data_IF_300452530381
#
_entry.id   IF_300452530381
#
_cell.length_a   1.000
_cell.length_b   1.000
_cell.length_c   1.000
_cell.angle_alpha   90.00
_cell.angle_beta   90.00
_cell.angle_gamma   90.00
#
_symmetry.space_group_name_H-M   'P 1'
#
loop_
_entity.id
_entity.type
_entity.pdbx_description
1 polymer ?
#
# COMPACT_ATOMS: atom_id res chain seq x y z
N UNK A 1 22.81 8.14 -3.67
CA UNK A 1 21.28 7.33 -3.38
C UNK A 1 21.64 6.48 -3.15
N UNK A 2 22.09 5.75 -1.60
CA UNK A 2 22.64 4.56 -1.05
C UNK A 2 21.82 3.63 -1.79
N UNK A 3 22.70 2.63 -1.41
CA UNK A 3 21.89 1.34 -1.57
C UNK A 3 20.98 1.12 -0.45
N UNK A 4 19.74 0.55 -1.02
CA UNK A 4 19.01 -0.02 0.19
C UNK A 4 18.71 -0.32 1.08
N UNK A 5 18.15 -0.13 2.25
CA UNK A 5 18.06 -0.60 3.53
C UNK A 5 18.06 -1.78 4.11
N UNK A 6 18.81 -2.82 3.62
CA UNK A 6 19.12 -4.61 3.90
C UNK A 6 18.39 -4.73 4.95
N UNK A 7 18.43 -3.65 6.20
CA UNK A 7 17.93 -3.90 7.62
C UNK A 7 16.53 -3.80 7.33
N UNK A 8 15.87 -3.39 6.60
CA UNK A 8 14.47 -2.87 6.38
C UNK A 8 13.48 -3.77 5.29
N UNK A 9 14.54 -4.31 4.40
CA UNK A 9 14.48 -5.95 3.76
C UNK A 9 14.36 -7.00 4.69
N UNK A 10 15.43 -7.41 4.95
CA UNK A 10 15.13 -8.40 6.47
C UNK A 10 13.99 -8.41 7.13
N UNK A 11 13.64 -7.25 7.43
CA UNK A 11 12.72 -7.17 9.00
C UNK A 11 11.21 -7.56 8.00
N UNK A 12 11.12 -6.58 6.64
CA UNK A 12 10.11 -7.31 5.95
C UNK A 12 9.83 -8.76 5.83
N UNK A 13 10.80 -9.59 5.13
CA UNK A 13 10.74 -10.74 4.37
C UNK A 13 11.92 -11.56 4.56
N UNK A 14 12.43 -11.63 5.76
CA UNK A 14 13.22 -12.40 6.14
C UNK A 14 12.46 -14.04 6.80
N UNK A 15 13.35 -14.68 6.06
CA UNK A 15 12.23 -16.19 6.23
C UNK A 15 10.77 -16.12 5.14
N UNK A 16 10.74 -14.70 4.56
CA UNK A 16 9.29 -15.32 3.83
C UNK A 16 9.67 -15.73 2.56
N UNK A 17 8.65 -17.08 2.29
CA UNK A 17 8.91 -17.79 1.36
C UNK A 17 7.43 -17.83 0.54
N UNK A 18 7.09 -17.47 -0.89
CA UNK A 18 6.25 -17.17 -1.25
C UNK A 18 4.97 -18.73 -1.63
N UNK A 19 5.74 -19.68 -1.83
CA UNK A 19 4.93 -21.00 -1.75
C UNK A 19 4.62 -21.64 -0.56
N UNK A 20 5.37 -21.35 0.84
CA UNK A 20 4.95 -21.55 1.72
C UNK A 20 3.93 -21.21 2.42
N UNK A 21 3.62 -19.41 2.32
CA UNK A 21 2.90 -18.89 2.45
C UNK A 21 0.92 -18.55 1.79
N UNK A 22 1.51 -19.61 0.23
CA UNK A 22 0.11 -19.49 -0.05
C UNK A 22 -0.51 -20.93 0.04
N UNK A 23 0.70 -21.95 0.58
CA UNK A 23 0.11 -23.25 0.95
C UNK A 23 -0.34 -22.93 1.98
N UNK A 24 -0.39 -22.17 2.95
CA UNK A 24 -0.53 -21.61 4.59
C UNK A 24 -2.41 -21.02 4.15
N UNK A 25 -1.66 -19.49 3.52
CA UNK A 25 -3.05 -18.99 2.95
C UNK A 25 -3.66 -18.74 1.95
N UNK A 26 -4.18 -20.10 1.28
CA UNK A 26 -4.91 -20.08 -0.54
C UNK A 26 -5.43 -18.85 -0.86
N UNK A 27 -4.99 -17.68 -0.80
CA UNK A 27 -5.34 -16.46 -1.40
C UNK A 27 -5.41 -16.11 -2.80
N UNK A 28 -4.94 -17.52 -3.52
CA UNK A 28 -5.69 -17.91 -5.44
C UNK A 28 -7.08 -18.08 -5.29
N UNK A 29 -7.19 -18.89 -4.46
CA UNK A 29 -9.01 -19.54 -4.38
C UNK A 29 -9.39 -18.40 -4.49
N UNK A 30 -9.23 -17.04 -3.21
CA UNK A 30 -10.07 -16.16 -2.85
C UNK A 30 -9.88 -14.99 -4.00
N UNK A 31 -9.38 -15.23 -4.42
CA UNK A 31 -8.98 -14.32 -5.97
C UNK A 31 -9.82 -14.67 -6.95
N UNK A 32 -10.27 -16.13 -7.00
CA UNK A 32 -10.33 -16.88 -8.59
C UNK A 32 -9.03 -16.86 -9.10
N UNK A 33 -8.02 -17.38 -8.52
CA UNK A 33 -6.71 -17.24 -9.75
C UNK A 33 -6.39 -18.57 -9.60
N UNK A 34 -6.14 -18.65 -11.66
CA UNK A 34 -5.89 -20.34 -11.35
C UNK A 34 -4.18 -20.27 -11.80
N UNK A 35 -3.43 -21.00 -10.51
CA UNK A 35 -2.35 -21.29 -10.43
C UNK A 35 -1.30 -22.31 -11.51
N UNK A 36 -2.04 -22.44 -12.90
CA UNK A 36 -1.54 -23.61 -13.68
C UNK A 36 -0.12 -23.19 -14.36
N UNK A 37 -0.15 -21.49 -14.29
CA UNK A 37 0.98 -20.62 -15.20
C UNK A 37 1.81 -20.21 -13.46
N UNK A 38 1.18 -20.46 -12.68
CA UNK A 38 2.19 -19.80 -11.53
C UNK A 38 3.74 -20.41 -11.46
N UNK A 39 4.54 -19.78 -11.12
CA UNK A 39 6.02 -20.26 -11.36
C UNK A 39 6.82 -20.33 -12.45
N UNK A 40 5.72 -20.06 -13.59
CA UNK A 40 6.30 -19.98 -14.98
C UNK A 40 7.32 -18.76 -15.53
N UNK A 41 8.00 -19.07 -15.53
CA UNK A 41 8.94 -17.90 -15.91
C UNK A 41 9.24 -17.21 -17.27
N UNK A 42 8.13 -17.53 -18.31
CA UNK A 42 7.25 -17.48 -19.46
C UNK A 42 6.21 -16.87 -19.19
N UNK A 43 5.03 -16.74 -18.14
CA UNK A 43 4.18 -16.11 -17.38
C UNK A 43 4.31 -14.94 -17.04
N UNK A 44 5.20 -14.72 -16.36
CA UNK A 44 5.65 -12.93 -15.87
C UNK A 44 5.98 -12.04 -16.80
N UNK A 45 6.70 -12.51 -18.10
CA UNK A 45 6.60 -12.41 -19.27
C UNK A 45 5.38 -11.38 -20.16
N UNK A 46 4.85 -12.22 -20.03
CA UNK A 46 3.41 -12.12 -20.82
C UNK A 46 2.60 -11.22 -20.10
N UNK A 47 2.49 -10.79 -19.26
CA UNK A 47 2.19 -9.62 -18.30
C UNK A 47 2.72 -8.10 -18.60
N UNK A 48 3.85 -8.18 -19.42
CA UNK A 48 4.51 -6.65 -19.48
C UNK A 48 5.11 -5.67 -20.73
N UNK A 49 3.96 -6.21 -21.72
CA UNK A 49 4.32 -5.29 -22.41
C UNK A 49 3.68 -3.33 -21.94
N UNK A 50 4.07 -2.90 -21.19
CA UNK A 50 3.69 -1.60 -20.67
C UNK A 50 3.33 -0.38 -21.70
N UNK A 51 4.05 -0.63 -23.06
CA UNK A 51 3.30 0.22 -24.14
C UNK A 51 2.41 0.47 -24.84
N UNK A 52 1.32 -0.21 -24.40
CA UNK A 52 0.22 -0.13 -25.07
C UNK A 52 -1.18 0.10 -24.31
N UNK A 53 -0.99 1.04 -22.95
CA UNK A 53 -2.31 1.41 -22.29
C UNK A 53 -2.79 2.63 -22.80
N UNK A 54 -3.68 2.15 -24.17
CA UNK A 54 -4.61 3.18 -24.66
C UNK A 54 -5.68 3.40 -23.33
N UNK A 55 -5.67 4.96 -23.44
CA UNK A 55 -6.86 5.31 -22.99
C UNK A 55 -7.87 4.85 -23.43
N UNK A 56 -9.00 4.42 -22.28
CA UNK A 56 -9.92 3.69 -22.48
C UNK A 56 -10.03 1.80 -22.68
N UNK A 57 -8.92 1.63 -22.62
CA UNK A 57 -8.85 -0.07 -22.43
C UNK A 57 -9.46 -0.47 -21.02
N UNK A 58 -10.34 -1.04 -20.80
CA UNK A 58 -10.98 -1.50 -19.57
C UNK A 58 -10.57 -2.66 -19.12
N UNK A 59 -9.34 -3.66 -19.82
CA UNK A 59 -9.25 -4.73 -19.37
C UNK A 59 -8.14 -5.23 -18.14
N UNK A 60 -8.91 -5.50 -16.73
CA UNK A 60 -8.14 -5.22 -15.59
C UNK A 60 -6.92 -6.28 -15.88
N UNK A 61 -5.72 -5.28 -15.17
CA UNK A 61 -4.75 -5.67 -15.70
C UNK A 61 -3.99 -7.49 -14.78
N UNK A 62 -3.25 -8.17 -15.30
CA UNK A 62 -3.21 -9.45 -14.82
C UNK A 62 -2.46 -9.03 -13.75
N UNK A 63 -2.64 -10.44 -12.38
CA UNK A 63 -2.70 -10.62 -11.38
C UNK A 63 -1.40 -10.82 -11.28
N UNK A 64 -0.38 -9.81 -10.24
CA UNK A 64 0.91 -10.52 -10.02
C UNK A 64 0.58 -11.13 -8.56
N UNK A 65 0.51 -12.00 -8.09
CA UNK A 65 0.52 -13.66 -7.15
C UNK A 65 1.56 -12.84 -6.33
N UNK A 66 2.66 -13.46 -6.81
CA UNK A 66 3.88 -12.79 -5.85
C UNK A 66 3.63 -11.46 -4.76
N UNK A 67 3.06 -10.57 -5.95
CA UNK A 67 2.94 -9.00 -4.93
C UNK A 67 1.57 -8.90 -4.22
N UNK A 68 0.98 -9.74 -4.47
CA UNK A 68 -1.05 -9.91 -3.45
C UNK A 68 0.14 -10.96 -2.06
N UNK A 69 0.76 -12.03 -2.51
CA UNK A 69 1.48 -12.68 -1.30
C UNK A 69 2.32 -12.07 -0.37
N UNK A 70 3.51 -10.78 -1.24
CA UNK A 70 4.33 -10.11 -0.01
C UNK A 70 3.18 -8.94 0.44
N UNK A 71 2.14 -8.55 0.29
CA UNK A 71 0.89 -7.86 0.11
C UNK A 71 0.68 -8.73 1.99
N UNK A 72 0.09 -9.50 1.48
CA UNK A 72 -0.73 -10.42 2.75
C UNK A 72 0.51 -10.73 4.04
N UNK A 73 2.29 -11.16 3.42
CA UNK A 73 2.36 -11.62 4.71
C UNK A 73 3.20 -10.22 5.27
N UNK A 74 3.58 -8.99 4.31
CA UNK A 74 3.42 -7.56 5.50
C UNK A 74 2.43 -7.49 6.49
N UNK A 75 1.23 -7.74 6.13
CA UNK A 75 -0.14 -7.01 6.63
C UNK A 75 -0.23 -8.38 8.20
N UNK A 76 0.06 -9.43 7.73
CA UNK A 76 0.06 -10.44 8.77
C UNK A 76 1.48 -10.46 9.85
N UNK A 77 2.27 -10.01 9.56
CA UNK A 77 3.83 -10.01 10.18
C UNK A 77 3.93 -9.22 10.75
N UNK A 78 3.98 -7.81 10.71
CA UNK A 78 3.77 -6.59 11.47
C UNK A 78 2.17 -6.40 12.05
N UNK A 79 1.27 -7.31 11.99
CA UNK A 79 -0.06 -6.95 13.11
C UNK A 79 -0.63 -5.88 12.50
N UNK A 80 -0.76 -5.28 11.49
CA UNK A 80 -1.21 -4.43 10.94
C UNK A 80 -2.68 -4.00 11.13
N UNK A 81 -2.91 -3.09 12.22
CA UNK A 81 -4.39 -2.93 12.41
C UNK A 81 -5.42 -1.82 11.69
N UNK A 82 -4.84 -0.80 10.72
CA UNK A 82 -5.69 0.06 10.11
C UNK A 82 -4.46 0.49 8.25
N UNK A 83 -5.35 0.05 7.94
CA UNK A 83 -4.75 0.53 6.45
C UNK A 83 -5.32 1.57 5.26
N UNK A 84 -4.44 2.74 4.70
CA UNK A 84 -4.93 3.36 3.66
C UNK A 84 -4.71 2.88 2.26
N UNK A 85 -5.40 2.52 1.52
CA UNK A 85 -4.96 1.61 0.50
C UNK A 85 -5.46 3.17 -0.71
N UNK A 86 -4.35 3.37 -1.64
CA UNK A 86 -4.65 4.31 -3.27
C UNK A 86 -4.76 3.24 -4.18
N UNK A 87 -6.04 3.48 -4.67
CA UNK A 87 -6.42 2.47 -5.66
C UNK A 87 -6.93 1.40 -5.50
N UNK A 88 -8.26 0.70 -5.97
CA UNK A 88 -9.15 -0.12 -5.62
C UNK A 88 -8.87 -1.32 -6.62
N UNK A 89 -8.21 -2.71 -6.11
CA UNK A 89 -7.94 -3.33 -6.55
C UNK A 89 -8.29 -4.60 -5.73
N UNK A 90 -7.65 -6.20 -6.81
CA UNK A 90 -7.66 -7.20 -5.93
C UNK A 90 -7.18 -6.96 -4.63
N UNK A 91 -6.10 -6.42 -4.72
CA UNK A 91 -5.35 -5.85 -3.66
C UNK A 91 -6.52 -5.75 -2.26
N UNK A 92 -6.84 -4.99 -2.35
CA UNK A 92 -7.95 -4.44 -1.89
C UNK A 92 -8.80 -6.05 -0.63
N UNK A 93 -8.75 -6.68 -1.68
CA UNK A 93 -9.56 -8.31 -0.83
C UNK A 93 -7.98 -8.67 -0.08
N UNK A 94 -6.88 -8.85 -0.71
CA UNK A 94 -6.13 -9.63 0.49
C UNK A 94 -5.80 -8.83 1.47
N UNK A 95 -5.55 -7.29 1.19
CA UNK A 95 -5.84 -6.46 2.43
C UNK A 95 -6.62 -6.78 3.45
N UNK A 96 -7.99 -6.89 2.83
CA UNK A 96 -8.89 -7.13 4.04
C UNK A 96 -8.97 -8.45 4.55
N UNK A 97 -8.38 -9.43 4.23
CA UNK A 97 -8.47 -11.14 4.39
C UNK A 97 -7.11 -10.86 5.60
N UNK A 98 -6.26 -10.30 5.04
CA UNK A 98 -4.93 -10.40 6.62
C UNK A 98 -5.40 -9.51 7.30
N UNK A 99 -6.08 -8.44 7.08
CA UNK A 99 -6.89 -7.71 8.48
C UNK A 99 -7.51 -8.36 9.60
N UNK A 100 -8.57 -9.30 8.65
CA UNK A 100 -9.49 -10.46 9.12
C UNK A 100 -8.48 -11.55 10.13
N UNK A 101 -7.56 -11.58 9.71
CA UNK A 101 -6.55 -13.12 10.71
C UNK A 101 -6.02 -11.97 11.19
N UNK A 102 -5.34 -11.10 11.44
CA UNK A 102 -5.36 -10.34 12.46
C UNK A 102 -6.46 -9.81 13.70
N UNK A 103 -7.23 -9.55 13.25
CA UNK A 103 -8.64 -9.22 13.87
C UNK A 103 -8.50 -10.67 14.71
N UNK A 104 -8.96 -11.74 14.24
CA UNK A 104 -9.13 -13.27 15.29
C UNK A 104 -7.64 -13.26 15.94
N UNK A 105 -6.62 -12.59 15.65
CA UNK A 105 -5.83 -12.91 16.72
C UNK A 105 -5.33 -12.19 17.86
N UNK A 106 -5.38 -10.72 18.08
CA UNK A 106 -5.20 -9.43 18.30
C UNK A 106 -6.44 -9.00 18.96
N UNK A 107 -7.83 -8.85 18.32
CA UNK A 107 -8.29 -7.99 18.52
C UNK A 107 -8.81 -7.98 20.15
N UNK A 108 -8.26 -8.68 21.12
CA UNK A 108 -8.68 -8.93 22.63
C UNK A 108 -6.94 -7.61 23.51
N UNK A 109 -6.14 -7.66 22.75
CA UNK A 109 -5.12 -6.87 23.08
C UNK A 109 -5.13 -5.71 22.62
N UNK A 110 -5.74 -5.30 21.32
CA UNK A 110 -5.82 -3.96 20.50
C UNK A 110 -6.80 -3.43 21.31
N UNK A 111 -8.01 -3.48 21.65
CA UNK A 111 -8.77 -3.13 22.38
C UNK A 111 -8.90 -2.69 23.92
N UNK A 112 -7.61 -3.96 24.62
CA UNK A 112 -7.10 -3.50 26.05
C UNK A 112 -5.66 -2.43 25.94
N UNK A 113 -5.27 -2.41 25.35
CA UNK A 113 -3.83 -1.79 25.30
C UNK A 113 -3.37 -1.25 23.78
N UNK A 114 -4.48 -1.04 23.25
CA UNK A 114 -4.11 0.26 22.27
C UNK A 114 -4.95 1.35 21.69
N UNK A 115 -4.52 2.73 21.76
CA UNK A 115 -5.14 3.47 21.07
C UNK A 115 -5.24 3.56 19.91
N UNK A 116 -6.47 2.70 19.35
CA UNK A 116 -7.17 2.34 17.93
C UNK A 116 -8.46 3.10 17.01
N UNK A 117 -8.71 3.90 16.43
CA UNK A 117 -10.02 4.38 16.45
C UNK A 117 -10.53 3.38 15.29
N UNK A 118 -9.63 2.69 14.64
CA UNK A 118 -10.31 1.86 12.82
C UNK A 118 -9.49 0.85 13.19
N UNK A 119 -9.11 0.09 14.15
CA UNK A 119 -9.06 -1.23 13.95
C UNK A 119 -9.18 -2.46 12.92
N UNK A 120 -8.63 -2.94 12.51
CA UNK A 120 -8.63 -3.56 12.02
C UNK A 120 -9.66 -3.35 10.35
N UNK A 121 -9.76 -1.93 10.50
CA UNK A 121 -10.59 -1.63 8.83
C UNK A 121 -8.83 -0.92 7.79
N UNK A 122 -9.58 -1.16 6.80
CA UNK A 122 -9.32 -1.01 5.82
C UNK A 122 -10.14 0.05 4.97
N UNK A 123 -9.60 1.69 4.50
CA UNK A 123 -9.89 2.33 3.35
C UNK A 123 -9.39 2.14 2.48
N UNK A 124 -9.80 1.88 1.18
CA UNK A 124 -9.76 1.77 0.14
C UNK A 124 -10.17 3.24 -0.75
N UNK A 125 -9.30 4.21 -1.18
CA UNK A 125 -9.57 5.09 -1.89
C UNK A 125 -9.38 4.84 -3.67
N UNK A 126 -10.15 5.59 -4.36
CA UNK A 126 -9.87 5.89 -5.64
C UNK A 126 -11.22 7.02 -6.48
N UNK A 127 -10.69 7.61 -7.65
CA UNK A 127 -11.11 8.44 -8.70
C UNK A 127 -12.34 7.51 -10.06
N UNK A 128 -12.37 6.34 -9.86
CA UNK A 128 -12.78 5.83 -10.80
C UNK A 128 -14.36 5.18 -10.01
N UNK A 129 -15.52 5.24 -10.15
CA UNK A 129 -16.64 4.77 -9.65
C UNK A 129 -16.88 3.18 -10.28
N UNK A 130 -16.25 3.24 -11.52
CA UNK A 130 -16.63 1.49 -12.19
C UNK A 130 -15.73 0.37 -11.13
N UNK A 131 -14.96 1.09 -10.82
CA UNK A 131 -13.65 0.21 -10.46
C UNK A 131 -14.01 0.11 -8.83
N UNK A 132 -14.57 0.83 -8.05
CA UNK A 132 -15.03 0.67 -6.44
C UNK A 132 -16.41 -0.46 -7.19
N UNK A 133 -17.25 -0.13 -7.94
CA UNK A 133 -18.59 -1.01 -8.06
C UNK A 133 -18.13 -2.54 -8.24
N UNK A 134 -17.00 -2.55 -8.95
CA UNK A 134 -16.60 -3.77 -9.73
C UNK A 134 -15.74 -4.73 -8.66
N UNK A 135 -14.69 -3.82 -7.93
CA UNK A 135 -14.13 -4.45 -6.38
C UNK A 135 -15.14 -4.44 -5.37
N UNK A 136 -16.35 -3.75 -5.36
CA UNK A 136 -17.01 -4.15 -4.14
C UNK A 136 -17.78 -5.37 -4.79
N UNK A 137 -18.20 -5.52 -5.79
CA UNK A 137 -18.96 -6.77 -6.34
C UNK A 137 -18.28 -7.95 -5.88
N UNK A 138 -16.87 -8.17 -5.91
CA UNK A 138 -15.75 -8.92 -6.16
C UNK A 138 -15.36 -9.57 -4.82
N UNK A 139 -15.92 -8.71 -3.47
CA UNK A 139 -15.66 -8.33 -2.03
C UNK A 139 -15.92 -9.65 -1.73
N UNK A 140 -15.64 -10.73 -1.30
CA UNK A 140 -16.29 -11.65 -0.22
C UNK A 140 -17.06 -11.33 0.97
N UNK A 141 -18.66 -11.35 1.21
CA UNK A 141 -19.16 -10.85 2.18
C UNK A 141 -18.59 -11.38 3.64
N UNK A 142 -18.16 -11.79 3.98
CA UNK A 142 -17.16 -11.84 5.22
C UNK A 142 -16.01 -10.75 5.65
N UNK A 143 -15.76 -10.21 4.26
CA UNK A 143 -15.21 -8.96 4.35
C UNK A 143 -15.08 -7.56 4.25
N UNK A 144 -16.85 -7.23 3.95
CA UNK A 144 -17.19 -6.40 3.52
C UNK A 144 -17.28 -5.13 5.24
N UNK A 145 -17.70 -5.93 5.72
CA UNK A 145 -18.22 -5.08 6.94
C UNK A 145 -16.68 -4.13 7.39
N UNK A 146 -15.56 -4.82 7.16
CA UNK A 146 -13.73 -4.17 7.57
C UNK A 146 -13.43 -3.39 6.27
N UNK A 147 -14.29 -3.35 4.98
CA UNK A 147 -13.63 -2.69 3.93
C UNK A 147 -14.72 -1.49 3.26
N UNK A 148 -14.02 0.28 3.49
CA UNK A 148 -14.60 1.32 3.27
C UNK A 148 -13.88 1.60 1.95
N UNK A 149 -15.37 1.24 0.84
CA UNK A 149 -14.52 2.05 -0.59
C UNK A 149 -14.71 3.40 -0.91
N UNK A 150 -13.68 4.30 -0.82
CA UNK A 150 -14.19 6.12 -0.59
C UNK A 150 -14.09 6.22 -2.55
N UNK A 151 -14.99 7.05 -2.97
CA UNK A 151 -15.00 7.56 -4.46
C UNK A 151 -14.37 8.83 -4.09
N UNK A 152 -13.69 8.98 -4.84
CA UNK A 152 -12.39 10.36 -4.00
C UNK A 152 -11.86 11.08 -5.32
N UNK A 153 -12.52 12.20 -5.67
CA UNK A 153 -12.57 12.59 -6.79
C UNK A 153 -10.80 13.38 -7.06
N UNK A 154 -10.45 13.38 -8.35
CA UNK A 154 -8.22 12.94 -8.18
C UNK A 154 -8.74 14.66 -8.93
N UNK A 155 -7.36 15.58 -8.02
CA UNK A 155 -7.16 17.01 -8.93
C UNK A 155 -5.54 17.13 -8.75
N UNK A 156 -5.18 17.82 -10.06
CA UNK A 156 -4.22 18.54 -10.07
C UNK A 156 -3.84 19.68 -8.78
N UNK A 157 -2.50 19.74 -8.51
CA UNK A 157 -2.07 20.96 -7.08
C UNK A 157 -0.62 20.84 -7.77
N UNK A 158 -0.19 21.07 -6.10
CA UNK A 158 1.18 21.67 -6.30
C UNK A 158 1.72 21.54 -5.01
N UNK A 159 2.41 20.82 -4.42
CA UNK A 159 3.58 20.36 -3.42
C UNK A 159 5.00 21.10 -3.69
N UNK A 160 5.05 22.07 -2.60
CA UNK A 160 6.30 22.80 -2.91
C UNK A 160 7.09 23.36 -4.27
N UNK A 161 5.83 23.54 -4.87
CA UNK A 161 6.29 24.56 -6.29
C UNK A 161 6.48 22.89 -7.57
N UNK A 162 6.13 22.16 -7.13
CA UNK A 162 6.14 21.00 -7.78
C UNK A 162 4.62 20.54 -8.31
N UNK A 163 4.64 20.11 -9.76
CA UNK A 163 3.44 19.48 -10.17
C UNK A 163 2.96 18.55 -8.88
N UNK A 164 1.77 17.81 -8.60
CA UNK A 164 1.41 16.68 -8.17
C UNK A 164 -0.18 16.46 -8.35
N UNK A 165 -1.00 15.36 -7.89
CA UNK A 165 -2.35 14.92 -7.71
C UNK A 165 -2.59 14.66 -6.57
N UNK A 166 -3.89 15.23 -6.24
CA UNK A 166 -4.32 14.81 -4.41
C UNK A 166 -5.81 14.38 -4.84
N UNK A 167 -5.86 13.45 -3.67
CA UNK A 167 -7.56 13.23 -3.78
C UNK A 167 -8.39 14.09 -3.04
N UNK A 168 -9.47 14.35 -3.42
CA UNK A 168 -10.37 15.11 -2.54
C UNK A 168 -10.95 14.00 -1.53
N UNK A 169 -11.22 14.79 -0.15
CA UNK A 169 -12.11 14.35 1.11
C UNK A 169 -11.75 12.60 1.22
N UNK A 170 -10.47 12.89 1.48
CA UNK A 170 -9.66 11.71 2.10
C UNK A 170 -10.22 11.29 3.06
N UNK A 171 -10.41 9.74 3.63
CA UNK A 171 -10.75 9.51 5.03
C UNK A 171 -9.74 9.76 6.02
N UNK A 172 -10.39 10.47 7.21
CA UNK A 172 -9.50 10.85 8.28
C UNK A 172 -8.93 10.08 9.32
N UNK A 173 -7.87 9.34 9.17
CA UNK A 173 -7.61 8.56 10.07
C UNK A 173 -6.43 7.85 10.13
N UNK A 174 -5.37 7.59 11.05
CA UNK A 174 -3.78 7.01 11.33
C UNK A 174 -4.02 5.52 10.93
N UNK A 175 -3.18 4.90 9.88
CA UNK A 175 -3.17 4.29 9.41
C UNK A 175 -1.71 3.63 9.93
N UNK A 176 -1.38 2.33 9.82
CA UNK A 176 -0.05 1.85 10.38
C UNK A 176 0.68 1.33 8.97
N UNK A 177 -0.32 1.04 7.84
CA UNK A 177 0.21 0.53 6.43
C UNK A 177 -0.60 1.89 5.85
N UNK A 178 0.09 2.03 4.68
CA UNK A 178 -0.37 2.45 3.88
C UNK A 178 0.36 1.68 2.38
N UNK A 179 -0.63 1.78 1.56
CA UNK A 179 -0.45 0.62 -0.02
C UNK A 179 -0.82 2.36 -0.64
N UNK A 180 0.17 2.64 -1.91
CA UNK A 180 0.10 2.97 -2.93
C UNK A 180 0.02 2.56 -4.27
N UNK A 181 -0.47 2.60 -5.02
CA UNK A 181 -0.95 2.07 -6.10
C UNK A 181 -1.85 2.72 -7.30
N UNK A 182 -2.70 3.72 -6.56
CA UNK A 182 -3.56 4.90 -7.37
C UNK A 182 -2.83 6.27 -7.20
N UNK A 183 -3.00 7.09 -7.80
CA UNK A 183 -3.95 7.29 -9.06
C UNK A 183 -3.51 7.22 -10.37
N UNK A 184 -4.48 6.72 -11.67
CA UNK A 184 -3.67 7.01 -13.04
C UNK A 184 -3.06 8.27 -13.06
N UNK A 185 -2.65 8.63 -14.34
CA UNK A 185 -1.83 9.60 -14.79
C UNK A 185 -2.79 10.67 -15.47
N UNK A 186 -3.99 10.08 -16.05
CA UNK A 186 -4.94 10.75 -16.73
C UNK A 186 -6.40 11.65 -16.16
N UNK A 187 -6.69 11.31 -15.37
CA UNK A 187 -7.92 11.46 -14.58
C UNK A 187 -7.60 12.29 -13.65
N UNK A 188 -6.73 13.11 -13.31
CA UNK A 188 -6.97 14.39 -12.37
C UNK A 188 -7.32 15.48 -13.21
N UNK A 189 -8.38 16.18 -12.69
CA UNK A 189 -8.82 17.04 -12.94
C UNK A 189 -7.86 18.54 -13.04
N UNK A 190 -8.58 19.29 -13.88
CA UNK A 190 -7.36 20.63 -13.69
C UNK A 190 -5.85 20.79 -14.83
N UNK A 191 -5.65 22.03 -14.16
CA UNK A 191 -4.18 22.48 -14.77
C UNK A 191 -3.04 23.42 -13.72
N UNK A 192 -1.91 22.66 -13.58
CA UNK A 192 -0.84 24.01 -13.13
C UNK A 192 -0.26 24.51 -14.15
N UNK A 193 -0.80 25.95 -14.75
CA UNK A 193 0.12 26.69 -16.01
C UNK A 193 -0.02 26.13 -17.17
N UNK A 194 -1.31 25.93 -17.43
CA UNK A 194 -1.58 24.65 -18.65
C UNK A 194 -0.65 23.11 -18.56
N UNK A 195 0.24 22.68 -17.52
CA UNK A 195 0.65 21.19 -17.49
C UNK A 195 -0.35 20.63 -16.44
N UNK A 196 -0.48 18.93 -17.12
CA UNK A 196 -0.90 18.26 -15.99
C UNK A 196 0.05 16.59 -16.35
N UNK A 197 -0.62 15.87 -15.30
CA UNK A 197 -0.16 14.82 -15.99
C UNK A 197 -0.53 14.05 -16.87
N UNK A 198 -1.87 14.28 -17.07
CA UNK A 198 -2.62 13.60 -18.39
C UNK A 198 -1.59 14.07 -19.79
N UNK A 199 -0.74 13.40 -19.88
CA UNK A 199 0.20 13.61 -21.05
C UNK A 199 1.09 11.80 -21.23
N UNK A 200 0.97 11.26 -22.09
CA UNK A 200 1.55 10.25 -22.28
C UNK A 200 2.73 9.44 -21.90
N UNK A 201 4.50 10.60 -21.56
CA UNK A 201 5.14 10.48 -21.20
C UNK A 201 5.91 11.30 -19.86
N UNK A 202 4.16 11.56 -19.47
CA UNK A 202 4.37 11.52 -17.85
C UNK A 202 3.85 10.21 -17.21
N UNK A 203 4.24 9.98 -15.72
CA UNK A 203 4.04 9.48 -14.86
C UNK A 203 2.94 10.12 -13.88
N UNK A 204 2.41 9.54 -12.82
CA UNK A 204 1.62 9.67 -12.03
C UNK A 204 2.21 10.02 -10.48
N UNK A 205 1.75 11.16 -9.88
CA UNK A 205 2.54 11.67 -8.94
C UNK A 205 1.63 12.39 -7.62
N UNK A 206 1.28 11.47 -6.83
CA UNK A 206 0.05 11.56 -5.72
C UNK A 206 0.93 12.30 -4.31
N UNK A 207 0.76 12.94 -4.34
CA UNK A 207 1.30 13.69 -3.40
C UNK A 207 0.64 13.69 -1.88
N UNK A 208 -0.53 13.11 -1.85
CA UNK A 208 -1.36 13.17 -0.50
C UNK A 208 -0.65 12.51 0.56
N UNK A 209 0.24 11.27 0.45
CA UNK A 209 0.86 11.41 1.69
C UNK A 209 2.01 12.44 2.52
N UNK A 210 2.94 13.12 1.43
CA UNK A 210 3.23 14.18 2.21
C UNK A 210 2.31 15.12 2.92
N UNK A 211 1.38 15.38 2.45
CA UNK A 211 0.33 16.69 3.07
C UNK A 211 -0.01 15.78 4.83
N UNK A 212 -0.43 14.50 5.14
CA UNK A 212 -0.08 14.48 6.78
C UNK A 212 0.97 13.15 7.25
N UNK A 213 2.23 13.59 6.38
CA UNK A 213 3.27 13.03 6.94
C UNK A 213 3.61 13.12 8.41
N UNK A 214 3.69 14.44 8.97
CA UNK A 214 3.21 14.31 10.37
C UNK A 214 2.54 14.16 11.17
N UNK A 215 1.58 13.54 10.88
CA UNK A 215 0.50 12.81 12.11
C UNK A 215 0.64 10.98 11.88
N UNK A 216 1.51 10.17 10.71
CA UNK A 216 1.99 9.37 11.05
C UNK A 216 2.59 9.24 11.98
N UNK A 217 2.52 8.06 12.69
CA UNK A 217 3.08 7.05 13.70
C UNK A 217 4.34 6.65 13.56
N UNK A 218 5.69 6.86 14.27
CA UNK A 218 7.00 5.79 14.13
C UNK A 218 6.20 4.11 14.06
N UNK A 219 6.63 3.75 13.11
CA UNK A 219 6.26 2.04 13.00
C UNK A 219 5.52 2.09 11.84
N UNK A 220 5.02 3.14 10.95
CA UNK A 220 4.07 2.84 9.92
C UNK A 220 4.96 2.80 8.61
N UNK A 221 4.53 1.92 8.09
CA UNK A 221 5.02 1.44 6.52
C UNK A 221 4.42 2.02 5.70
N UNK A 222 4.58 2.63 4.46
CA UNK A 222 4.42 2.97 3.10
C UNK A 222 5.41 1.54 1.71
N UNK A 223 3.74 1.22 1.58
CA UNK A 223 4.31 0.19 0.14
C UNK A 223 4.10 1.10 -1.25
N UNK A 224 4.62 1.28 -1.83
CA UNK A 224 4.42 1.76 -3.48
C UNK A 224 4.71 0.90 -4.50
N UNK A 225 4.07 0.69 -5.29
CA UNK A 225 3.61 -0.61 -5.80
C UNK A 225 3.75 -0.57 -7.57
N UNK A 226 4.93 -0.24 -8.07
CA UNK A 226 4.81 -0.20 -9.94
C UNK A 226 5.15 1.40 -9.92
N UNK A 227 5.13 2.03 -9.14
CA UNK A 227 5.32 3.53 -9.19
C UNK A 227 6.56 4.53 -9.13
N UNK A 228 7.66 3.49 -9.42
CA UNK A 228 8.87 4.29 -9.25
C UNK A 228 9.04 6.15 -9.11
N UNK A 229 8.73 6.59 -10.62
CA UNK A 229 8.52 7.89 -10.06
C UNK A 229 8.23 8.83 -9.05
N UNK A 230 6.45 8.21 -8.38
CA UNK A 230 6.30 8.51 -7.65
C UNK A 230 7.09 8.45 -6.49
N UNK A 231 7.36 7.31 -5.95
CA UNK A 231 8.35 6.62 -5.18
C UNK A 231 9.53 7.50 -4.51
N UNK A 232 10.01 7.99 -6.19
CA UNK A 232 11.14 9.20 -6.13
C UNK A 232 10.81 10.48 -5.97
N UNK A 233 9.64 11.11 -5.87
CA UNK A 233 9.14 12.00 -5.51
C UNK A 233 8.52 12.40 -3.65
N UNK A 234 8.24 10.91 -3.38
CA UNK A 234 7.98 10.83 -2.00
C UNK A 234 9.35 10.64 -1.29
N UNK A 235 10.74 10.30 -1.53
CA UNK A 235 11.71 9.98 -1.27
C UNK A 235 12.36 11.11 -1.40
N UNK A 236 12.54 12.65 -1.87
CA UNK A 236 12.49 13.84 -2.13
C UNK A 236 12.09 14.69 -1.27
N UNK A 237 10.84 14.93 -1.07
CA UNK A 237 9.72 14.99 0.01
C UNK A 237 9.49 14.85 1.03
N UNK A 238 9.64 13.75 1.64
CA UNK A 238 9.41 13.26 2.85
C UNK A 238 10.21 13.87 3.71
N UNK A 239 9.95 14.25 5.18
CA UNK A 239 10.93 15.22 6.12
C UNK A 239 11.52 14.73 7.28
N UNK A 240 10.47 13.42 7.64
CA UNK A 240 10.96 12.81 8.90
C UNK A 240 11.61 11.55 8.54
N UNK A 241 12.29 10.92 9.57
CA UNK A 241 13.19 9.94 9.41
C UNK A 241 12.47 8.79 8.65
N UNK A 242 12.75 8.45 7.37
CA UNK A 242 12.45 7.19 6.93
C UNK A 242 13.58 6.22 6.88
N UNK A 243 13.45 4.79 6.84
CA UNK A 243 14.34 3.81 6.00
C UNK A 243 13.75 3.77 4.88
N UNK A 244 14.18 3.56 3.74
CA UNK A 244 13.92 3.59 2.29
C UNK A 244 14.20 2.19 1.33
N UNK A 245 13.94 1.20 0.93
CA UNK A 245 14.38 0.00 0.02
C UNK A 245 13.53 0.14 -0.78
N UNK A 246 14.40 0.20 -2.21
CA UNK A 246 13.54 -0.23 -3.61
C UNK A 246 13.94 -1.35 -4.20
N UNK A 247 12.84 -2.28 -3.77
CA UNK A 247 13.36 -4.09 -4.25
C UNK A 247 12.90 -4.06 -5.99
N UNK A 248 14.07 -3.50 -6.41
CA UNK A 248 14.01 -3.52 -7.98
C UNK A 248 13.36 -5.06 -8.60
N UNK A 249 13.90 -6.07 -7.98
CA UNK A 249 13.39 -7.32 -8.37
C UNK A 249 11.82 -7.30 -8.54
N UNK A 250 11.39 -6.85 -8.37
CA UNK A 250 9.68 -6.87 -8.23
C UNK A 250 9.14 -5.33 -7.78
N UNK A 251 9.57 -4.60 -8.48
CA UNK A 251 9.54 -2.94 -8.80
C UNK A 251 8.47 -2.52 -7.64
N UNK A 252 8.44 -2.81 -6.18
CA UNK A 252 8.25 -2.32 -5.18
C UNK A 252 9.04 -1.53 -4.22
N UNK A 253 8.55 -0.88 -3.52
CA UNK A 253 9.05 0.57 -2.83
C UNK A 253 8.88 0.79 -1.37
N UNK A 254 9.60 0.52 -0.52
CA UNK A 254 9.14 0.57 0.79
C UNK A 254 9.48 1.62 1.68
N UNK A 255 9.09 2.26 2.32
CA UNK A 255 9.51 3.30 3.49
C UNK A 255 8.73 3.30 4.97
N UNK A 256 10.12 2.97 5.75
CA UNK A 256 9.56 2.58 7.44
C UNK A 256 9.62 3.82 7.81
N UNK A 257 8.83 4.59 8.65
CA UNK A 257 9.13 5.60 9.85
C UNK A 257 9.67 5.06 10.93
N UNK A 258 11.10 5.29 10.79
CA UNK A 258 12.19 5.00 11.95
C UNK A 258 12.71 5.85 13.18
N UNK A 259 11.43 6.48 13.57
CA UNK A 259 11.82 7.35 14.61
C UNK A 259 11.24 6.64 16.27
N UNK A 260 11.73 7.36 17.40
CA UNK A 260 11.70 6.78 18.45
C UNK A 260 10.13 7.17 18.67
N UNK A 261 9.17 6.56 19.95
CA UNK A 261 7.99 6.64 19.77
C UNK A 261 7.89 7.70 20.29
N UNK A 262 6.08 8.20 20.06
CA UNK A 262 5.33 9.11 20.02
C UNK A 262 4.80 9.60 21.59
N UNK A 263 5.39 8.66 22.26
CA UNK A 263 5.09 8.06 23.94
C UNK A 263 4.57 6.78 23.95
N UNK A 264 3.78 6.88 25.30
CA UNK A 264 3.48 5.46 25.52
C UNK A 264 2.33 4.31 24.93
N UNK A 265 1.51 4.95 24.28
CA UNK A 265 0.49 4.26 22.96
C UNK A 265 1.13 3.93 21.61
N UNK A 266 2.20 4.78 21.61
CA UNK A 266 2.49 4.18 20.03
C UNK A 266 3.67 3.29 20.60
N UNK A 267 4.61 3.23 21.61
CA UNK A 267 5.40 2.27 22.24
C UNK A 267 4.87 1.07 22.20
N UNK A 268 3.92 1.06 22.76
CA UNK A 268 2.50 -0.38 23.18
C UNK A 268 2.69 -1.25 21.74
N UNK A 269 2.21 -0.11 21.03
CA UNK A 269 1.92 -0.49 19.40
C UNK A 269 2.94 -0.72 18.88
N UNK A 270 4.32 -0.46 18.43
CA UNK A 270 5.27 -0.60 18.28
C UNK A 270 6.28 -2.09 18.88
N UNK A 271 5.62 -2.29 20.21
CA UNK A 271 6.39 -3.39 21.07
C UNK A 271 5.28 -4.62 20.21
N UNK A 272 3.97 -4.14 20.17
CA UNK A 272 2.60 -5.22 19.86
C UNK A 272 3.19 -6.07 18.33
N UNK A 273 3.51 -4.87 17.46
CA UNK A 273 3.11 -4.97 16.17
C UNK A 273 4.17 -4.99 15.52
N UNK A 274 5.60 -4.81 16.19
CA UNK A 274 6.78 -4.63 15.45
C UNK A 274 7.99 -5.75 16.09
N UNK A 275 7.80 -5.84 17.28
CA UNK A 275 8.57 -6.30 18.23
C UNK A 275 10.14 -5.75 18.62
N UNK A 276 11.08 -6.54 18.67
CA UNK A 276 12.16 -5.26 19.67
C UNK A 276 13.38 -5.52 18.55
N UNK A 277 13.11 -5.69 17.45
CA UNK A 277 14.12 -5.54 16.04
C UNK A 277 13.39 -4.23 15.24
N UNK A 278 12.57 -3.40 15.59
CA UNK A 278 11.89 -2.00 15.13
C UNK A 278 13.40 -1.10 16.21
N UNK A 279 13.02 -1.58 17.74
CA UNK A 279 13.78 -0.50 18.54
C UNK A 279 14.91 -0.66 18.22
N UNK A 280 16.12 -1.44 17.46
CA UNK A 280 17.17 -1.48 16.91
C UNK A 280 17.36 -0.64 16.07
N UNK A 281 16.35 -0.51 14.67
CA UNK A 281 17.04 0.20 13.64
C UNK A 281 16.18 1.71 14.01
N UNK A 282 15.62 2.05 14.96
CA UNK A 282 14.57 3.46 15.18
C UNK A 282 16.46 4.10 16.01
N UNK A 283 17.00 3.46 17.03
CA UNK A 283 17.95 3.73 17.82
C UNK A 283 19.02 4.50 17.36
N UNK A 284 19.23 4.35 16.14
CA UNK A 284 20.28 4.82 14.88
C UNK A 284 20.60 6.03 14.91
#
# INVERSE_FOLDING_TARGET
>A
MGVGDHGLEKALFGGFDPATHLSDYPIHELLGVDLSSYGDPGAKQAVGNWTNVDPGNEVPFVVELDDLLRLHHIVLSRRVTTILEFGVGKSTTVLAHALAINEERDAGVVAADMRRSNPFELHSVDNDTSWIETASQALPAFLRDRCHLHHCPLEIGEFAGRLCTYYRNLPNLAPDLIYLDGPDQFSAEGDLRGLSTAHPDRMPMAADILVFEHFLTPGTLIVVDGRTANARFLATNLQRRWSYWHAVEFDQHFFELVETPLGPYNARQIEHCLGDDFSVRSNI
#
